data_IF_415353583679
#
_entry.id   IF_415353583679
#
_cell.length_a   1.000
_cell.length_b   1.000
_cell.length_c   1.000
_cell.angle_alpha   90.00
_cell.angle_beta   90.00
_cell.angle_gamma   90.00
#
_symmetry.space_group_name_H-M   'P 1'
#
loop_
_entity.id
_entity.type
_entity.pdbx_description
1 polymer ?
#
# COMPACT_ATOMS: atom_id res chain seq x y z
N UNK A 1 -20.87 -23.12 -3.52
CA UNK A 1 -20.60 -22.53 -1.89
C UNK A 1 -19.88 -20.72 -1.65
N UNK A 2 -20.23 -20.59 -0.80
CA UNK A 2 -19.76 -19.07 -0.54
C UNK A 2 -18.75 -18.78 0.45
N UNK A 3 -17.72 -18.07 -0.24
CA UNK A 3 -16.25 -17.85 0.39
C UNK A 3 -16.88 -16.65 1.72
N UNK A 4 -16.19 -16.99 2.65
CA UNK A 4 -16.25 -15.81 3.41
C UNK A 4 -15.90 -14.82 3.37
N UNK A 5 -15.60 -13.38 4.22
CA UNK A 5 -15.07 -12.34 3.70
C UNK A 5 -13.14 -12.56 3.82
N UNK A 6 -12.73 -13.12 4.47
CA UNK A 6 -11.58 -13.59 4.41
C UNK A 6 -10.84 -14.14 3.11
N UNK A 7 -11.74 -15.30 2.63
CA UNK A 7 -11.30 -16.25 1.95
C UNK A 7 -11.70 -15.27 0.31
N UNK A 8 -12.19 -14.97 0.37
CA UNK A 8 -12.53 -14.21 -0.67
C UNK A 8 -11.49 -13.18 -1.33
N UNK A 9 -10.96 -12.52 0.33
CA UNK A 9 -9.50 -11.34 -0.20
C UNK A 9 -8.51 -12.53 -0.43
N UNK A 10 -8.49 -13.47 0.01
CA UNK A 10 -6.87 -14.23 -0.46
C UNK A 10 -7.33 -14.84 -1.68
N UNK A 11 -8.37 -15.14 -2.52
CA UNK A 11 -8.42 -15.15 -3.93
C UNK A 11 -7.87 -14.80 -4.73
N UNK A 12 -8.42 -12.94 -4.24
CA UNK A 12 -8.47 -12.02 -4.99
C UNK A 12 -6.77 -11.10 -4.74
N UNK A 13 -6.12 -11.56 -3.58
CA UNK A 13 -4.98 -11.27 -3.33
C UNK A 13 -4.18 -11.74 -4.16
N UNK A 14 -4.21 -13.67 -4.45
CA UNK A 14 -3.59 -14.45 -5.39
C UNK A 14 -3.47 -14.10 -6.63
N UNK A 15 -4.79 -13.86 -7.14
CA UNK A 15 -5.37 -12.78 -8.55
C UNK A 15 -4.22 -11.48 -8.79
N UNK A 16 -4.14 -10.87 -8.00
CA UNK A 16 -3.45 -9.55 -8.22
C UNK A 16 -2.17 -9.75 -7.84
N UNK A 17 -1.31 -10.96 -6.83
CA UNK A 17 0.17 -11.62 -7.25
C UNK A 17 0.44 -11.98 -8.60
N UNK A 18 -0.59 -12.49 -9.05
CA UNK A 18 0.18 -13.20 -10.05
C UNK A 18 0.37 -12.09 -11.51
N UNK A 19 -0.08 -10.85 -11.29
CA UNK A 19 0.11 -9.86 -12.46
C UNK A 19 1.31 -8.49 -12.01
N UNK A 20 1.50 -8.55 -11.11
CA UNK A 20 2.14 -7.73 -10.16
C UNK A 20 3.43 -8.37 -9.28
N UNK A 21 4.48 -8.18 -9.44
CA UNK A 21 5.75 -8.02 -9.22
C UNK A 21 6.51 -6.80 -9.40
N UNK A 22 7.31 -6.83 -7.95
CA UNK A 22 8.10 -5.60 -7.79
C UNK A 22 9.45 -5.98 -7.78
N UNK A 23 10.10 -4.71 -8.91
CA UNK A 23 11.83 -4.90 -9.01
C UNK A 23 12.42 -4.03 -8.26
N UNK A 24 13.76 -3.74 -8.55
CA UNK A 24 14.67 -2.49 -8.07
C UNK A 24 13.91 -1.55 -8.43
N UNK A 25 13.65 -1.04 -9.92
CA UNK A 25 13.70 0.04 -10.65
C UNK A 25 12.00 0.23 -10.14
N UNK A 26 11.09 -0.25 -9.92
CA UNK A 26 9.60 -0.34 -9.83
C UNK A 26 8.90 -1.43 -8.99
N UNK A 27 9.54 -1.51 -7.76
CA UNK A 27 9.05 -1.83 -6.55
C UNK A 27 7.62 -1.83 -6.18
N UNK A 28 6.92 -2.93 -5.42
CA UNK A 28 5.82 -3.05 -5.28
C UNK A 28 5.06 -2.15 -3.92
N UNK A 29 4.53 -1.58 -3.76
CA UNK A 29 3.79 -0.83 -2.89
C UNK A 29 2.51 -1.44 -1.90
N UNK A 30 2.87 -1.95 -1.08
CA UNK A 30 1.69 -3.12 -0.52
C UNK A 30 1.02 -2.32 0.66
N UNK A 31 -0.13 -2.47 0.57
CA UNK A 31 -1.04 -2.14 2.05
C UNK A 31 -1.57 -3.34 2.74
N UNK A 32 -1.86 -2.76 4.16
CA UNK A 32 -2.20 -4.08 4.96
C UNK A 32 -3.16 -3.30 6.06
N UNK A 33 -3.60 -3.24 5.98
CA UNK A 33 -5.48 -2.54 7.39
C UNK A 33 -5.58 -3.67 8.02
N UNK A 34 -6.16 -3.16 9.29
CA UNK A 34 -6.81 -3.46 10.58
C UNK A 34 -7.95 -2.84 10.97
N UNK A 35 -8.18 -3.13 11.92
CA UNK A 35 -9.12 -1.97 12.64
C UNK A 35 -8.68 -1.09 13.48
N UNK A 36 -7.29 -1.11 13.83
CA UNK A 36 -6.92 -0.10 14.63
C UNK A 36 -5.74 0.74 13.88
N UNK A 37 -5.56 -0.19 12.74
CA UNK A 37 -4.36 0.78 12.50
C UNK A 37 -4.45 0.67 10.40
N UNK A 38 -3.49 1.09 9.71
CA UNK A 38 -3.34 1.23 8.55
C UNK A 38 -2.03 1.17 8.06
N UNK A 39 -1.19 0.45 7.43
CA UNK A 39 0.38 0.37 7.25
C UNK A 39 0.32 -0.09 5.39
N UNK A 40 1.15 0.72 4.93
CA UNK A 40 1.79 0.20 3.40
C UNK A 40 3.10 0.24 3.81
N UNK A 41 3.94 -0.78 2.67
CA UNK A 41 5.40 -0.93 2.52
C UNK A 41 5.76 -0.94 1.45
N UNK A 42 7.26 -0.62 1.10
CA UNK A 42 7.62 -0.41 -0.45
C UNK A 42 8.49 -1.65 -0.40
N UNK A 43 8.10 -2.94 -1.07
CA UNK A 43 8.89 -4.08 -1.23
C UNK A 43 9.72 -4.40 -2.83
N UNK A 44 10.74 -4.71 -3.00
CA UNK A 44 11.37 -4.84 -3.88
C UNK A 44 11.75 -6.18 -3.72
N UNK A 45 10.49 -7.30 -4.31
CA UNK A 45 10.12 -9.06 -4.68
C UNK A 45 11.72 -9.27 -5.07
N UNK A 46 12.75 -8.76 -5.66
CA UNK A 46 13.50 -9.32 -6.57
C UNK A 46 14.52 -9.70 -5.81
N UNK A 47 14.57 -9.09 -4.43
CA UNK A 47 15.17 -8.78 -3.05
C UNK A 47 15.25 -9.30 -1.97
N UNK A 48 13.62 -9.71 -1.92
CA UNK A 48 12.91 -10.34 -0.79
C UNK A 48 12.80 -8.72 0.15
N UNK A 49 13.27 -7.45 0.34
CA UNK A 49 13.42 -7.11 1.00
C UNK A 49 12.55 -5.80 0.84
N UNK A 50 11.83 -5.33 2.00
CA UNK A 50 11.40 -4.11 2.33
C UNK A 50 11.98 -2.85 2.65
N UNK A 51 11.66 -2.07 1.60
CA UNK A 51 13.08 -0.67 1.33
C UNK A 51 12.42 0.34 2.34
N UNK A 52 11.14 0.68 2.21
CA UNK A 52 10.67 1.75 3.60
C UNK A 52 9.18 1.14 4.08
N UNK A 53 8.31 1.90 4.68
CA UNK A 53 7.15 1.14 5.33
C UNK A 53 6.67 2.64 6.25
N UNK A 54 5.71 3.09 6.20
CA UNK A 54 4.72 3.53 6.53
C UNK A 54 3.83 3.53 7.65
N UNK A 55 2.69 3.89 8.47
CA UNK A 55 1.53 3.28 9.29
C UNK A 55 1.21 4.72 9.81
N UNK A 56 -0.30 3.99 9.91
CA UNK A 56 -1.05 5.57 10.94
C UNK A 56 -0.49 5.73 12.32
N UNK A 57 0.18 4.97 13.07
CA UNK A 57 0.92 5.65 14.11
C UNK A 57 2.15 7.05 14.00
N UNK A 58 2.48 6.78 12.79
CA UNK A 58 3.48 7.62 12.21
C UNK A 58 2.86 9.18 11.76
N UNK A 59 2.05 9.18 11.17
CA UNK A 59 1.31 10.35 11.46
C UNK A 59 0.48 10.89 12.42
N UNK A 60 0.42 10.42 13.37
CA UNK A 60 -0.68 10.84 14.86
C UNK A 60 -2.02 9.68 14.45
N UNK A 61 -2.37 9.42 13.57
CA UNK A 61 -3.94 9.57 13.32
C UNK A 61 -4.39 8.64 14.35
N UNK A 62 -5.47 9.17 15.10
CA UNK A 62 -6.65 8.03 15.83
C UNK A 62 -7.89 7.22 15.05
N UNK A 63 -7.15 5.81 14.58
CA UNK A 63 -7.95 5.17 14.16
C UNK A 63 -7.61 5.07 12.68
N UNK A 64 -8.29 4.25 11.88
CA UNK A 64 -7.85 4.28 10.15
C UNK A 64 -9.10 5.00 10.23
N UNK A 65 -9.33 6.15 9.03
CA UNK A 65 -9.82 7.11 8.46
C UNK A 65 -9.29 7.25 6.74
N UNK A 66 -10.36 7.93 6.37
CA UNK A 66 -10.19 8.05 4.83
C UNK A 66 -8.61 9.24 5.25
N UNK A 67 -8.79 10.30 5.82
CA UNK A 67 -7.83 11.29 6.10
C UNK A 67 -6.25 10.81 6.48
N UNK A 68 -6.48 10.27 7.51
CA UNK A 68 -5.30 9.14 8.01
C UNK A 68 -4.14 8.34 7.08
N UNK A 69 -5.41 7.84 6.36
CA UNK A 69 -5.17 6.82 4.96
C UNK A 69 -4.13 7.81 3.61
N UNK A 70 -4.74 8.80 3.50
CA UNK A 70 -4.11 9.52 2.94
C UNK A 70 -2.79 9.95 3.60
N UNK A 71 -2.88 10.88 4.41
CA UNK A 71 -1.21 10.73 5.59
C UNK A 71 -0.27 10.17 5.35
N UNK A 72 -0.76 8.65 5.40
CA UNK A 72 0.29 7.54 5.34
C UNK A 72 0.88 7.26 3.90
N UNK A 73 -0.14 7.42 2.77
CA UNK A 73 0.32 7.25 1.67
C UNK A 73 1.24 8.55 1.47
N UNK A 74 0.70 10.18 1.51
CA UNK A 74 1.36 10.77 1.61
C UNK A 74 3.38 10.62 2.24
N UNK A 75 2.89 10.28 3.55
CA UNK A 75 4.66 10.19 4.25
C UNK A 75 5.13 9.18 3.55
N UNK A 76 4.81 8.04 3.16
CA UNK A 76 5.70 7.07 2.12
C UNK A 76 5.75 7.59 1.37
N UNK A 77 5.61 8.22 0.59
CA UNK A 77 5.75 8.89 -1.13
C UNK A 77 6.91 9.77 -0.56
N UNK A 78 6.96 10.08 0.65
CA UNK A 78 8.08 11.55 1.14
C UNK A 78 8.95 10.96 1.32
N UNK A 79 9.39 9.34 1.46
CA UNK A 79 10.21 8.65 2.15
C UNK A 79 11.00 8.17 0.89
N UNK A 80 10.32 7.57 0.14
CA UNK A 80 10.31 7.10 -1.49
C UNK A 80 11.13 7.62 -2.24
N UNK A 81 10.56 8.73 -2.28
CA UNK A 81 11.25 10.70 -3.31
C UNK A 81 12.58 10.53 -2.85
N UNK A 82 12.82 10.84 -1.61
CA UNK A 82 13.98 11.09 -0.65
C UNK A 82 14.91 10.14 -1.28
N UNK A 83 14.65 9.20 -1.15
CA UNK A 83 15.06 7.78 -1.42
C UNK A 83 15.55 7.63 -3.01
N UNK A 84 15.23 8.43 -3.73
CA UNK A 84 15.42 8.07 -5.39
C UNK A 84 13.99 7.23 -5.58
N UNK A 85 13.19 6.82 -5.31
CA UNK A 85 12.02 5.66 -5.47
C UNK A 85 10.92 6.72 -6.02
N UNK A 86 10.24 6.85 -7.50
CA UNK A 86 9.40 7.32 -8.13
C UNK A 86 8.34 6.61 -8.46
N UNK A 87 8.69 5.20 -8.98
CA UNK A 87 7.51 4.66 -10.38
C UNK A 87 8.05 3.39 -8.60
N UNK A 88 6.38 3.08 -8.95
CA UNK A 88 6.00 1.62 -7.78
C UNK A 88 4.76 0.74 -8.89
N UNK A 89 4.85 -0.39 -8.36
CA UNK A 89 3.13 -0.80 -8.66
C UNK A 89 2.49 -1.19 -7.49
N UNK A 90 0.90 -0.53 -7.85
CA UNK A 90 0.14 -0.53 -6.32
C UNK A 90 -0.37 -1.84 -6.07
N UNK A 91 -0.24 -2.58 -5.15
CA UNK A 91 -0.71 -3.74 -4.78
C UNK A 91 -1.89 -3.60 -3.87
N UNK A 92 -3.11 -3.71 -4.12
CA UNK A 92 -4.17 -3.27 -2.95
C UNK A 92 -4.33 -4.55 -1.91
N UNK A 93 -3.70 -5.52 -1.89
CA UNK A 93 -3.12 -6.68 -1.32
C UNK A 93 -5.34 -7.36 -1.33
N UNK A 94 -5.50 -7.84 -2.15
CA UNK A 94 -7.17 -8.44 -1.93
C UNK A 94 -8.06 -7.24 -1.50
N UNK A 95 -7.68 -6.17 -0.89
CA UNK A 95 -8.75 -5.21 -0.82
C UNK A 95 -9.42 -4.76 -1.93
N UNK A 96 -10.51 -3.83 -1.47
CA UNK A 96 -11.19 -3.35 -2.72
C UNK A 96 -11.16 -1.98 -2.63
N UNK A 97 -10.77 -1.50 -4.00
CA UNK A 97 -9.86 0.00 -4.32
C UNK A 97 -11.33 0.95 -4.26
N UNK A 98 -11.27 1.08 -2.78
CA UNK A 98 -12.15 1.94 -2.26
C UNK A 98 -12.26 2.46 -0.95
N UNK A 99 -12.73 4.15 -0.78
CA UNK A 99 -12.53 4.64 0.63
C UNK A 99 -11.21 4.82 1.20
N UNK A 100 -10.75 4.29 2.29
CA UNK A 100 -9.23 4.09 3.05
C UNK A 100 -8.20 3.74 1.88
N UNK A 101 -8.17 2.22 1.28
CA UNK A 101 -7.25 1.71 0.45
C UNK A 101 -7.31 2.83 -1.09
N UNK A 102 -8.14 3.50 -1.38
CA UNK A 102 -8.48 4.58 -2.46
C UNK A 102 -7.26 5.89 -2.42
N UNK A 103 -8.12 6.53 -1.05
CA UNK A 103 -7.00 7.45 -0.05
C UNK A 103 -5.74 7.31 0.26
N UNK A 104 -5.42 6.15 0.50
CA UNK A 104 -3.97 5.93 0.69
C UNK A 104 -3.07 6.33 -1.19
N UNK A 105 -3.58 5.92 -1.85
CA UNK A 105 -3.29 5.76 -2.90
C UNK A 105 -2.59 6.96 -3.61
N UNK A 106 -4.03 7.64 -3.82
CA UNK A 106 -4.10 8.68 -3.88
C UNK A 106 -3.34 10.22 -3.36
N UNK A 107 -3.00 10.00 -1.79
CA UNK A 107 -2.13 10.52 -1.04
C UNK A 107 -0.50 10.24 -1.76
N UNK A 108 -0.10 8.91 -1.94
CA UNK A 108 0.79 8.70 -2.07
C UNK A 108 1.59 9.11 -3.64
N UNK A 109 0.28 9.17 -4.68
CA UNK A 109 0.37 10.16 -5.74
C UNK A 109 1.07 11.73 -5.38
N UNK A 110 0.55 12.09 -4.76
CA UNK A 110 0.11 13.48 -4.33
C UNK A 110 1.73 13.71 -3.83
N UNK A 111 2.18 13.06 -3.15
CA UNK A 111 3.47 12.74 -2.39
C UNK A 111 4.58 13.25 -3.72
N UNK A 112 4.33 12.51 -4.95
CA UNK A 112 4.95 12.20 -5.71
C UNK A 112 5.58 10.98 -6.49
N UNK A 113 4.69 9.96 -6.16
CA UNK A 113 4.86 8.37 -6.58
C UNK A 113 4.27 8.12 -8.05
N UNK A 114 4.83 7.46 -8.77
CA UNK A 114 4.29 7.67 -10.16
C UNK A 114 3.31 6.19 -10.45
N UNK A 115 2.36 5.67 -10.46
CA UNK A 115 1.26 4.61 -11.12
C UNK A 115 0.44 4.94 -11.49
#
# INVERSE_FOLDING_TARGET
>A
MAFNKYERRLRIKKGIRNKIEGTTDKPRLSVFKSNKAIYAQIIDDSKGHTVMAASSSEVGGKGVTVEVSKEVGKKLAEKAVASGVERIVFDRNGYIYHGKIKALAEGAREGGLKF
#
